data_IF_752180021330
#
_entry.id   IF_752180021330
#
_cell.length_a   1.000
_cell.length_b   1.000
_cell.length_c   1.000
_cell.angle_alpha   90.00
_cell.angle_beta   90.00
_cell.angle_gamma   90.00
#
_symmetry.space_group_name_H-M   'P 1'
#
loop_
_entity.id
_entity.type
_entity.pdbx_description
1 polymer ?
#
# COMPACT_ATOMS: atom_id res chain seq x y z
N UNK A 1 12.54 14.10 15.66
CA UNK A 1 13.04 13.19 15.70
C UNK A 1 12.87 11.77 15.31
N UNK A 2 12.21 11.19 16.16
CA UNK A 2 11.66 9.55 15.67
C UNK A 2 11.52 9.15 14.88
N UNK A 3 10.27 10.35 14.27
CA UNK A 3 9.94 9.91 12.32
C UNK A 3 10.73 10.27 11.54
N UNK A 4 12.02 10.58 11.55
CA UNK A 4 13.27 11.18 10.94
C UNK A 4 13.98 9.57 11.37
N UNK A 5 14.05 9.14 12.03
CA UNK A 5 15.06 7.87 12.25
C UNK A 5 14.10 6.66 11.66
N UNK A 6 13.07 6.41 12.10
CA UNK A 6 11.65 5.92 11.87
C UNK A 6 12.31 5.55 9.50
N UNK A 7 12.30 6.97 9.24
CA UNK A 7 12.50 7.21 7.42
C UNK A 7 13.74 6.42 7.47
N UNK A 8 14.84 7.19 8.48
CA UNK A 8 16.05 6.84 7.53
C UNK A 8 16.62 5.42 7.71
N UNK A 9 16.01 4.88 8.54
CA UNK A 9 16.09 2.74 8.92
C UNK A 9 15.78 2.16 7.81
N UNK A 10 14.13 3.06 7.56
CA UNK A 10 13.66 2.31 6.04
C UNK A 10 13.96 2.65 4.62
N UNK A 11 14.54 3.60 4.74
CA UNK A 11 14.81 4.06 3.46
C UNK A 11 15.39 4.83 2.87
N UNK A 12 16.85 5.23 3.95
CA UNK A 12 18.07 6.19 3.45
C UNK A 12 18.76 5.48 2.23
N UNK A 13 18.85 6.58 1.23
CA UNK A 13 19.68 6.17 -0.34
C UNK A 13 21.13 5.64 0.14
N UNK A 14 21.71 6.47 0.72
CA UNK A 14 22.91 6.50 1.31
C UNK A 14 23.27 5.16 1.90
N UNK A 15 22.82 4.44 2.88
CA UNK A 15 22.50 3.60 3.98
C UNK A 15 22.58 1.55 2.71
N UNK A 16 23.73 1.04 2.78
CA UNK A 16 23.12 -0.69 2.30
C UNK A 16 22.72 -1.06 3.48
N UNK A 17 22.29 -1.22 4.23
CA UNK A 17 21.56 -1.88 5.44
C UNK A 17 19.94 -1.19 5.74
N UNK A 18 19.59 0.08 4.95
CA UNK A 18 18.30 0.19 5.15
C UNK A 18 17.07 -1.33 4.53
N UNK A 19 16.29 -0.87 5.59
CA UNK A 19 15.14 -1.94 5.73
C UNK A 19 14.69 -2.33 4.20
N UNK A 20 14.42 -1.30 3.34
CA UNK A 20 14.21 -1.60 1.86
C UNK A 20 14.92 -2.13 0.88
N UNK A 21 16.69 -2.58 1.40
CA UNK A 21 17.87 -3.07 0.24
C UNK A 21 18.08 -4.40 1.60
N UNK A 22 17.48 -4.81 2.03
CA UNK A 22 17.66 -5.93 2.98
C UNK A 22 17.01 -7.28 2.22
N UNK A 23 18.48 -8.09 1.88
CA UNK A 23 18.52 -9.69 1.18
C UNK A 23 17.65 -10.66 1.74
N UNK A 24 16.80 -11.27 1.13
CA UNK A 24 15.70 -12.37 1.77
C UNK A 24 14.34 -11.85 2.12
N UNK A 25 14.06 -10.66 2.54
CA UNK A 25 13.05 -9.95 2.93
C UNK A 25 11.94 -9.68 2.10
N UNK A 26 10.35 -9.45 1.93
CA UNK A 26 9.60 -8.99 1.43
C UNK A 26 9.51 -7.71 1.41
N UNK A 27 9.77 -7.05 0.30
CA UNK A 27 9.76 -5.62 0.23
C UNK A 27 8.49 -4.91 0.13
N UNK A 28 8.18 -3.59 1.13
CA UNK A 28 6.85 -3.00 1.32
C UNK A 28 7.25 -1.69 0.20
N UNK A 29 5.94 -1.23 -0.06
CA UNK A 29 5.52 -0.13 -1.00
C UNK A 29 4.46 0.67 -0.28
N UNK A 30 5.25 2.05 -0.32
CA UNK A 30 4.31 3.22 0.62
C UNK A 30 3.58 4.35 -0.83
N UNK A 31 2.54 4.21 -0.97
CA UNK A 31 2.19 5.51 -2.18
C UNK A 31 0.42 5.34 -1.88
N UNK A 32 0.31 6.68 -2.53
CA UNK A 32 -1.39 6.93 -3.36
C UNK A 32 -2.19 6.20 -3.97
N UNK A 33 -0.83 5.55 -4.96
CA UNK A 33 -1.05 4.96 -6.33
C UNK A 33 -0.59 3.88 -6.61
N UNK A 34 -0.54 2.99 -5.81
CA UNK A 34 -0.06 1.45 -5.83
C UNK A 34 -1.21 0.56 -6.61
N UNK A 35 -2.03 1.05 -6.09
CA UNK A 35 -3.43 0.33 -7.64
C UNK A 35 -3.23 0.72 -8.93
N UNK A 36 -3.07 1.78 -9.16
CA UNK A 36 -2.83 2.56 -10.70
C UNK A 36 -1.51 1.94 -10.62
N UNK A 37 -0.44 1.94 -10.23
CA UNK A 37 0.93 2.38 -11.24
C UNK A 37 1.00 0.10 -10.80
N UNK A 38 0.94 -0.51 -10.30
CA UNK A 38 1.18 -1.88 -9.69
C UNK A 38 0.09 -2.86 -10.00
N UNK A 39 -0.83 -2.57 -10.06
CA UNK A 39 -1.94 -3.52 -10.11
C UNK A 39 -2.77 -3.11 -11.63
N UNK A 40 -2.90 -1.60 -11.94
CA UNK A 40 -3.76 -1.37 -13.36
C UNK A 40 -2.98 -1.20 -14.33
N UNK A 41 -1.43 -0.65 -14.43
CA UNK A 41 -1.10 -0.05 -15.17
C UNK A 41 -0.68 -0.96 -16.13
N UNK A 42 -0.45 -2.79 -15.42
CA UNK A 42 0.51 -3.88 -16.80
C UNK A 42 -0.64 -4.26 -17.60
N UNK A 43 -1.92 -4.03 -16.71
CA UNK A 43 -3.26 -4.80 -18.26
C UNK A 43 -3.22 -3.74 -19.09
N UNK A 44 -3.10 -2.45 -19.17
CA UNK A 44 -2.76 -1.42 -20.03
C UNK A 44 -1.98 -2.29 -21.59
N UNK A 45 -3.23 -1.86 -22.82
CA UNK A 45 -2.41 -2.87 -23.86
C UNK A 45 -2.69 -4.49 -23.91
N UNK A 46 -3.05 -4.83 -23.39
CA UNK A 46 -3.17 -6.61 -22.85
C UNK A 46 -4.79 -6.42 -23.02
N UNK A 47 -5.31 -5.71 -22.54
CA UNK A 47 -6.28 -6.32 -21.99
C UNK A 47 -7.44 -5.06 -22.64
N UNK A 48 -9.03 -4.49 -23.37
CA UNK A 48 -9.65 -3.84 -23.99
C UNK A 48 -9.44 -2.51 -22.82
N UNK A 49 -9.27 -0.74 -23.22
CA UNK A 49 -9.00 0.21 -22.29
C UNK A 49 -10.41 0.17 -21.47
N UNK A 50 -11.88 -0.18 -22.12
CA UNK A 50 -13.12 -0.15 -21.44
C UNK A 50 -13.16 -0.73 -20.08
N UNK A 51 -12.24 -1.80 -20.01
CA UNK A 51 -12.51 -3.30 -19.25
C UNK A 51 -11.00 -2.31 -17.76
N UNK A 52 -10.27 -2.21 -18.88
CA UNK A 52 -9.17 -1.60 -17.49
C UNK A 52 -9.34 -0.25 -16.96
N UNK A 53 -9.87 0.61 -18.00
CA UNK A 53 -10.70 2.22 -17.07
C UNK A 53 -11.68 1.92 -16.57
N UNK A 54 -12.61 0.77 -16.48
CA UNK A 54 -13.57 0.31 -15.10
C UNK A 54 -12.79 -0.51 -14.13
N UNK A 55 -12.19 -1.06 -14.38
CA UNK A 55 -11.27 -2.13 -13.06
C UNK A 55 -10.53 -0.81 -12.39
N UNK A 56 -10.08 0.01 -13.00
CA UNK A 56 -9.26 1.25 -11.64
C UNK A 56 -10.05 1.63 -10.33
N UNK A 57 -11.12 2.65 -10.69
CA UNK A 57 -12.17 2.76 -10.13
C UNK A 57 -12.43 1.98 -9.01
N UNK A 58 -12.89 0.83 -9.46
CA UNK A 58 -13.44 -0.02 -8.57
C UNK A 58 -12.50 -0.71 -7.65
N UNK A 59 -11.03 -0.91 -8.09
CA UNK A 59 -9.82 -1.44 -7.43
C UNK A 59 -9.73 -0.39 -6.36
N UNK A 60 -9.28 0.84 -6.91
CA UNK A 60 -9.17 1.96 -5.73
C UNK A 60 -10.06 1.82 -4.93
N UNK A 61 -11.45 2.05 -5.05
CA UNK A 61 -12.40 2.34 -3.96
C UNK A 61 -12.31 0.64 -3.11
N UNK A 62 -11.56 -0.36 -3.17
CA UNK A 62 -11.59 -1.20 -2.76
C UNK A 62 -10.29 -1.09 -1.80
N UNK A 63 -9.40 -0.76 -2.13
CA UNK A 63 -8.08 -0.92 -1.55
C UNK A 63 -8.17 0.17 -0.47
N UNK A 64 -8.44 1.56 -1.04
CA UNK A 64 -8.10 2.82 -0.76
C UNK A 64 -9.47 3.22 0.09
N UNK A 65 -10.74 2.62 0.11
CA UNK A 65 -12.03 2.90 0.38
C UNK A 65 -13.08 3.74 -0.12
N UNK A 66 -14.06 3.87 0.10
CA UNK A 66 -15.15 5.03 -0.50
C UNK A 66 -14.25 6.29 -1.35
N UNK A 67 -15.20 6.48 -2.38
CA UNK A 67 -14.75 7.73 -3.29
C UNK A 67 -12.97 7.82 -3.37
N UNK A 68 -12.22 6.78 -3.18
CA UNK A 68 -10.76 6.98 -3.50
C UNK A 68 -10.51 6.96 -5.27
N UNK A 69 -11.61 6.59 -5.96
CA UNK A 69 -11.19 7.16 -7.57
C UNK A 69 -11.64 8.33 -8.26
N UNK A 70 -12.12 9.64 -6.88
CA UNK A 70 -12.38 10.50 -7.62
C UNK A 70 -10.94 11.37 -7.50
N UNK A 71 -9.61 10.95 -7.11
CA UNK A 71 -8.67 11.54 -7.08
C UNK A 71 -7.55 11.00 -6.29
N UNK A 72 -6.54 11.60 -6.13
CA UNK A 72 -4.89 11.31 -5.32
C UNK A 72 -5.11 11.56 -4.15
N UNK A 73 -5.81 12.73 -3.85
CA UNK A 73 -6.08 14.03 -2.93
C UNK A 73 -7.17 12.98 -1.53
N UNK A 74 -8.34 12.42 -2.35
CA UNK A 74 -9.24 11.74 -1.66
C UNK A 74 -8.46 10.15 -1.02
N UNK A 75 -7.29 9.94 -1.29
CA UNK A 75 -6.40 8.73 -0.92
C UNK A 75 -5.61 8.68 -0.01
N UNK A 76 -6.08 7.99 1.24
CA UNK A 76 -4.86 7.89 2.14
C UNK A 76 -3.62 7.05 1.54
N UNK A 77 -2.64 7.50 1.93
CA UNK A 77 -1.18 6.82 1.88
C UNK A 77 -1.42 5.28 1.80
N UNK A 78 -1.38 4.38 1.74
CA UNK A 78 -0.74 3.13 2.18
C UNK A 78 0.54 2.46 2.12
N UNK A 79 1.02 1.45 3.07
CA UNK A 79 1.56 1.00 3.48
C UNK A 79 1.51 -1.12 2.81
N UNK A 80 1.56 -1.36 1.66
CA UNK A 80 1.29 -2.39 1.03
C UNK A 80 2.77 -3.63 0.54
N UNK A 81 2.35 -4.98 0.86
CA UNK A 81 3.59 -5.40 0.51
C UNK A 81 3.17 -6.22 -0.98
N UNK A 82 4.63 -6.54 -1.44
CA UNK A 82 4.90 -7.10 -2.56
C UNK A 82 3.64 -8.03 -2.73
N UNK A 83 3.40 -9.25 -2.19
CA UNK A 83 2.54 -10.59 -2.03
C UNK A 83 1.61 -9.60 -2.38
N UNK A 84 0.78 -8.78 -1.31
CA UNK A 84 -0.71 -8.49 -1.37
C UNK A 84 -0.54 -7.21 -2.55
N UNK A 85 0.06 -6.59 -3.07
CA UNK A 85 0.16 -6.06 -4.69
C UNK A 85 0.21 -7.24 -5.85
N UNK A 86 0.92 -8.46 -6.12
CA UNK A 86 1.11 -9.40 -6.58
C UNK A 86 -0.04 -9.92 -7.01
N UNK A 87 -1.05 -10.38 -4.97
CA UNK A 87 -2.47 -11.05 -5.26
C UNK A 87 -3.30 -9.89 -5.72
N UNK A 88 -3.35 -8.86 -5.38
CA UNK A 88 -4.13 -7.99 -6.45
C UNK A 88 -4.50 -8.10 -8.01
N UNK A 89 -2.82 -7.44 -7.95
CA UNK A 89 -2.65 -7.62 -9.62
C UNK A 89 -3.30 -8.90 -10.74
N UNK A 90 -2.98 -10.23 -9.66
CA UNK A 90 -3.34 -11.17 -10.11
C UNK A 90 -4.62 -11.11 -10.62
N UNK A 91 -5.61 -11.17 -9.45
CA UNK A 91 -6.81 -10.81 -9.26
C UNK A 91 -7.50 -9.95 -10.19
N UNK A 92 -6.92 -9.01 -10.37
CA UNK A 92 -7.18 -7.84 -11.47
C UNK A 92 -7.25 -8.44 -13.09
N UNK A 93 -5.60 -9.30 -13.41
CA UNK A 93 -5.54 -10.06 -14.16
C UNK A 93 -7.16 -10.63 -14.77
N UNK A 94 -7.29 -11.70 -13.62
CA UNK A 94 -8.07 -12.93 -13.92
C UNK A 94 -9.68 -12.30 -14.52
N UNK A 95 -9.92 -11.17 -13.51
CA UNK A 95 -11.06 -10.40 -13.42
C UNK A 95 -11.14 -9.92 -15.00
N UNK A 96 -9.91 -9.15 -15.61
CA UNK A 96 -9.99 -8.68 -17.04
C UNK A 96 -10.22 -9.95 -18.35
N UNK A 97 -9.71 -10.86 -17.88
CA UNK A 97 -9.72 -12.39 -18.68
C UNK A 97 -11.03 -12.89 -18.97
N UNK A 98 -11.61 -12.48 -17.67
CA UNK A 98 -13.30 -13.19 -18.15
C UNK A 98 -14.25 -12.17 -18.25
N UNK A 99 -14.27 -11.21 -18.61
CA UNK A 99 -15.21 -10.26 -18.52
C UNK A 99 -15.09 -9.58 -20.12
N UNK A 100 -16.45 -9.54 -20.50
CA UNK A 100 -16.20 -9.12 -21.75
C UNK A 100 -16.47 -7.08 -22.62
N UNK A 101 -16.91 -6.36 -21.31
CA UNK A 101 -16.69 -4.82 -21.19
C UNK A 101 -17.05 -4.39 -20.10
N UNK A 102 -16.74 -2.86 -19.68
CA UNK A 102 -16.48 -2.48 -18.51
C UNK A 102 -18.07 -2.69 -17.23
N UNK A 103 -18.95 -2.64 -18.00
CA UNK A 103 -19.82 -2.93 -16.53
C UNK A 103 -19.75 -4.60 -16.32
N UNK A 104 -19.24 -5.40 -17.02
CA UNK A 104 -18.97 -6.81 -16.14
C UNK A 104 -17.96 -6.74 -15.60
N UNK A 105 -17.03 -6.26 -15.46
CA UNK A 105 -16.14 -5.46 -14.72
C UNK A 105 -16.30 -5.04 -13.64
N UNK A 106 -16.95 -4.15 -13.56
CA UNK A 106 -17.32 -3.64 -12.01
C UNK A 106 -18.02 -4.26 -11.50
N UNK A 107 -19.22 -4.91 -12.02
CA UNK A 107 -19.71 -6.23 -10.82
C UNK A 107 -18.91 -7.41 -10.56
N UNK A 108 -18.22 -7.67 -11.12
CA UNK A 108 -16.95 -9.00 -10.95
C UNK A 108 -16.37 -8.41 -9.69
N UNK A 109 -15.56 -7.09 -9.79
CA UNK A 109 -14.86 -6.69 -8.76
C UNK A 109 -16.11 -6.66 -7.18
N UNK A 110 -17.13 -6.16 -7.82
CA UNK A 110 -18.23 -5.70 -6.67
C UNK A 110 -18.16 -7.00 -5.36
N UNK A 111 -18.79 -8.23 -6.71
CA UNK A 111 -19.18 -9.71 -6.03
C UNK A 111 -17.69 -10.11 -5.55
N UNK A 112 -16.82 -9.90 -5.96
CA UNK A 112 -15.70 -10.63 -5.17
C UNK A 112 -15.31 -9.67 -4.63
N UNK A 113 -15.34 -8.16 -3.75
CA UNK A 113 -14.99 -7.76 -3.09
C UNK A 113 -15.87 -8.13 -1.48
N UNK A 114 -17.58 -8.64 -2.02
CA UNK A 114 -18.12 -9.39 -1.04
C UNK A 114 -17.69 -10.67 -0.24
N UNK A 115 -16.88 -11.33 -0.83
CA UNK A 115 -16.24 -12.65 -0.63
C UNK A 115 -15.06 -12.66 -0.14
N UNK A 116 -14.51 -11.33 -0.43
CA UNK A 116 -13.16 -11.65 0.46
C UNK A 116 -12.50 -10.09 0.95
N UNK A 117 -11.89 -10.11 2.07
CA UNK A 117 -11.87 -9.01 2.65
C UNK A 117 -10.32 -9.01 3.04
N UNK A 118 -9.26 -8.27 2.99
CA UNK A 118 -7.82 -8.24 2.76
C UNK A 118 -6.93 -8.81 4.23
N UNK A 119 -8.15 -9.34 4.86
CA UNK A 119 -8.12 -10.38 6.09
C UNK A 119 -7.19 -11.84 4.86
N UNK A 120 -8.00 -12.29 3.92
CA UNK A 120 -7.64 -13.44 3.32
C UNK A 120 -6.45 -13.10 2.57
N UNK A 121 -5.74 -11.88 2.34
CA UNK A 121 -4.49 -11.88 1.94
C UNK A 121 -3.64 -12.35 2.93
N UNK A 122 -4.00 -12.04 4.17
CA UNK A 122 -3.25 -11.73 5.13
C UNK A 122 -2.67 -13.33 5.44
N UNK A 123 -3.91 -14.11 5.73
CA UNK A 123 -3.75 -15.48 5.60
C UNK A 123 -3.17 -16.37 5.10
N UNK A 124 -2.32 -16.02 3.59
CA UNK A 124 -2.24 -16.67 2.56
C UNK A 124 -0.86 -16.47 2.38
N UNK A 125 0.01 -15.11 3.27
CA UNK A 125 1.38 -14.76 3.01
C UNK A 125 1.92 -14.96 4.59
N UNK A 126 3.61 -15.22 4.59
CA UNK A 126 4.00 -14.84 5.79
C UNK A 126 4.42 -13.79 6.40
N UNK A 127 4.50 -12.99 5.69
CA UNK A 127 4.53 -11.50 5.69
C UNK A 127 3.77 -10.71 4.85
N UNK A 128 2.49 -10.15 4.80
CA UNK A 128 2.08 -10.03 3.91
C UNK A 128 2.47 -8.34 3.62
N UNK A 129 2.35 -7.59 4.56
CA UNK A 129 3.22 -5.81 4.67
C UNK A 129 4.33 -5.96 4.42
N UNK A 130 5.52 -6.94 4.18
CA UNK A 130 6.52 -7.18 4.27
C UNK A 130 7.62 -6.42 5.78
N UNK A 131 8.81 -6.47 5.94
CA UNK A 131 9.30 -6.27 6.88
C UNK A 131 8.94 -4.75 7.77
N UNK A 132 9.00 -4.14 6.69
CA UNK A 132 8.65 -2.66 7.61
C UNK A 132 7.16 -2.36 8.13
N UNK A 133 6.21 -3.14 7.42
CA UNK A 133 5.12 -3.37 8.09
C UNK A 133 5.15 -3.79 9.60
N UNK A 134 5.75 -5.37 9.73
CA UNK A 134 6.10 -5.79 10.77
C UNK A 134 6.56 -5.33 11.87
N UNK A 135 7.77 -4.63 11.22
CA UNK A 135 8.48 -3.36 12.55
C UNK A 135 7.54 -2.68 13.31
N UNK A 136 7.25 -1.69 11.92
CA UNK A 136 6.65 0.04 11.93
C UNK A 136 5.18 -0.24 12.31
N UNK A 137 4.06 -1.07 12.27
CA UNK A 137 3.06 -1.23 11.61
C UNK A 137 2.43 -0.30 10.76
N UNK A 138 1.16 -0.69 10.62
CA UNK A 138 0.62 -0.39 9.17
C UNK A 138 -1.16 -0.59 10.23
N UNK A 139 -1.36 0.76 9.35
CA UNK A 139 -2.95 1.48 9.85
C UNK A 139 -3.93 1.11 7.87
N UNK A 140 -4.56 0.39 7.62
CA UNK A 140 -5.52 0.30 7.13
C UNK A 140 -6.49 0.95 7.26
N UNK A 141 -7.23 2.06 7.05
CA UNK A 141 -8.47 2.56 7.18
C UNK A 141 -9.74 1.71 6.31
N UNK A 142 -9.37 1.38 5.38
CA UNK A 142 -10.85 0.41 4.85
C UNK A 142 -11.20 -0.52 4.96
N UNK A 143 -9.83 -1.34 5.32
CA UNK A 143 -10.22 -2.84 6.08
C UNK A 143 -9.44 -3.10 7.42
N UNK A 144 -9.78 -2.50 8.63
CA UNK A 144 -9.25 -2.78 9.87
C UNK A 144 -9.16 -3.64 10.57
N UNK A 145 -9.07 -5.01 9.52
CA UNK A 145 -8.74 -6.45 9.93
C UNK A 145 -7.08 -6.80 9.52
N UNK A 146 -6.86 -5.31 8.45
CA UNK A 146 -5.44 -5.96 7.85
C UNK A 146 -4.30 -4.70 8.69
N UNK A 147 -4.90 -4.48 9.66
CA UNK A 147 -3.93 -3.85 10.56
C UNK A 147 -2.98 -4.59 11.32
N UNK A 148 -1.26 -4.09 11.56
CA UNK A 148 -0.62 -4.30 11.79
C UNK A 148 -0.04 -3.91 13.08
N UNK A 149 -0.14 -4.36 14.37
CA UNK A 149 0.53 -3.64 15.48
C UNK A 149 2.02 -3.72 15.12
N UNK A 150 2.27 -2.15 15.52
CA UNK A 150 4.01 -1.82 15.77
C UNK A 150 4.78 -2.47 16.74
N UNK A 151 5.25 -3.54 16.53
CA UNK A 151 6.96 -4.02 18.03
C UNK A 151 8.11 -3.21 18.49
N UNK A 152 7.90 -2.11 17.34
CA UNK A 152 9.07 -1.62 17.47
C UNK A 152 8.73 0.21 17.85
N UNK A 153 9.08 0.63 18.70
CA UNK A 153 8.92 1.73 19.62
C UNK A 153 9.72 2.47 19.51
N UNK A 154 9.67 3.81 18.95
CA UNK A 154 11.23 4.49 19.07
C UNK A 154 10.30 5.90 19.81
N UNK A 155 11.22 5.99 21.51
CA UNK A 155 10.70 7.44 22.36
C UNK A 155 11.28 8.60 21.36
N UNK A 156 10.71 9.14 21.96
CA UNK A 156 11.31 10.68 21.86
C UNK A 156 12.69 11.01 22.56
N UNK A 157 13.98 11.39 21.77
CA UNK A 157 15.20 11.66 22.32
C UNK A 157 15.26 13.32 23.06
N UNK A 158 15.71 13.46 23.84
CA UNK A 158 15.85 14.57 24.47
C UNK A 158 16.95 14.70 25.00
N UNK A 159 17.85 16.79 24.57
CA UNK A 159 18.87 16.93 24.75
C UNK A 159 18.98 16.73 26.55
N UNK A 160 20.21 16.74 27.09
CA UNK A 160 20.38 16.87 28.52
C UNK A 160 21.48 18.44 28.38
N UNK A 161 21.95 18.71 27.57
CA UNK A 161 22.51 20.13 27.37
C UNK A 161 20.96 21.30 27.53
N UNK A 162 21.67 22.48 27.51
CA UNK A 162 20.51 23.74 27.25
C UNK A 162 20.48 23.80 25.55
N UNK A 163 19.27 24.19 25.69
CA UNK A 163 18.58 24.60 24.52
C UNK A 163 18.57 25.75 23.90
N UNK A 164 19.86 26.42 22.80
CA UNK A 164 19.02 26.90 22.14
C UNK A 164 18.35 26.96 21.15
N UNK A 165 17.38 27.67 21.32
CA UNK A 165 16.12 27.59 20.16
C UNK A 165 17.13 28.30 18.65
N UNK A 166 17.03 27.66 17.63
CA UNK A 166 16.85 28.30 16.27
C UNK A 166 16.09 28.85 15.97
N UNK A 167 15.85 30.11 15.44
CA UNK A 167 14.52 30.05 14.89
C UNK A 167 14.61 29.88 13.26
N UNK A 168 15.49 29.33 12.39
CA UNK A 168 15.20 29.70 11.28
C UNK A 168 13.76 28.25 10.68
N UNK A 169 13.46 29.32 10.01
CA UNK A 169 11.81 28.09 9.61
C UNK A 169 12.46 28.26 8.19
N UNK A 170 12.54 27.07 7.84
CA UNK A 170 12.52 26.33 6.62
C UNK A 170 10.60 26.45 5.80
N UNK A 171 10.29 26.84 5.05
CA UNK A 171 9.26 26.48 4.26
C UNK A 171 9.21 26.18 3.35
#
# INVERSE_FOLDING_TARGET
>A
ISQCLKRHWRMATDDPHSLDKLAGFVNSFRSRELVTELVIRPLRGRYADEIVDALEPAFQNLVYGKEAHKGKKSRQTLLLGQPELEWLAKRAEEIAASVRDGSEAEKAVAEWAKSQNFKAMSENASLPGGLIAALFGRMVTSDPAANIDAPVHVAHAFTVHAAEADQDYFT
#
